data_IF_908509145741
#
_entry.id   IF_908509145741
#
_cell.length_a   1.000
_cell.length_b   1.000
_cell.length_c   1.000
_cell.angle_alpha   90.00
_cell.angle_beta   90.00
_cell.angle_gamma   90.00
#
_symmetry.space_group_name_H-M   'P 1'
#
loop_
_entity.id
_entity.type
_entity.pdbx_description
1 polymer ?
#
# COMPACT_ATOMS: atom_id res chain seq x y z
N UNK A 1 -3.33 29.18 -17.64
CA UNK A 1 -2.93 30.22 -16.31
C UNK A 1 -3.64 29.24 -15.15
N UNK A 2 -3.00 28.81 -14.42
CA UNK A 2 -2.99 28.09 -13.04
C UNK A 2 -3.74 28.81 -11.94
N UNK A 3 -4.87 28.90 -11.93
CA UNK A 3 -5.74 29.37 -10.74
C UNK A 3 -5.80 29.04 -9.46
N UNK A 4 -4.43 29.84 -8.76
CA UNK A 4 -3.80 29.60 -7.49
C UNK A 4 -5.60 29.34 -6.45
N UNK A 5 -5.70 28.21 -5.44
CA UNK A 5 -6.81 28.40 -4.84
C UNK A 5 -7.33 29.17 -4.27
N UNK A 6 -8.77 29.16 -4.09
CA UNK A 6 -9.03 31.11 -3.34
C UNK A 6 -8.51 31.09 -1.76
N UNK A 7 -8.30 30.27 -1.14
CA UNK A 7 -7.83 30.32 -0.22
C UNK A 7 -6.46 31.01 0.11
N UNK A 8 -5.34 31.10 -1.20
CA UNK A 8 -3.85 32.03 -1.43
C UNK A 8 -3.99 32.37 -2.71
N UNK A 9 -4.59 33.74 -2.67
CA UNK A 9 -4.52 34.86 -3.71
C UNK A 9 -2.43 34.78 -3.94
N UNK A 10 -2.10 34.68 -5.26
CA UNK A 10 -1.35 34.94 -5.56
C UNK A 10 -0.67 36.36 -5.22
N UNK A 11 -0.30 37.05 -4.09
CA UNK A 11 0.48 38.11 -4.10
C UNK A 11 1.75 38.65 -4.88
N UNK A 12 1.63 39.57 -5.69
CA UNK A 12 2.80 39.96 -6.04
C UNK A 12 3.79 40.09 -4.79
N UNK A 13 5.13 39.48 -4.40
CA UNK A 13 6.06 40.63 -3.56
C UNK A 13 5.99 39.64 -2.44
N UNK A 14 4.88 39.03 -1.92
CA UNK A 14 5.09 38.14 -0.78
C UNK A 14 5.69 37.07 -0.59
N UNK A 15 6.97 37.04 0.29
CA UNK A 15 7.76 35.53 0.43
C UNK A 15 6.75 34.92 0.71
N UNK A 16 6.62 33.50 0.83
CA UNK A 16 6.09 32.65 0.61
C UNK A 16 6.30 31.94 1.93
N UNK A 17 5.39 32.33 3.16
CA UNK A 17 5.79 31.78 4.53
C UNK A 17 6.02 30.61 4.58
N UNK A 18 6.61 30.13 5.59
CA UNK A 18 7.01 28.87 6.04
C UNK A 18 5.87 27.66 6.03
N UNK A 19 4.97 27.84 6.82
CA UNK A 19 3.93 27.97 6.83
C UNK A 19 2.74 27.09 5.40
N UNK A 20 3.15 27.56 4.48
CA UNK A 20 2.81 27.12 3.03
C UNK A 20 3.69 25.86 2.60
N UNK A 21 4.64 25.70 3.17
CA UNK A 21 5.60 24.40 2.52
C UNK A 21 5.49 23.26 3.66
N UNK A 22 5.06 23.82 5.10
CA UNK A 22 5.08 22.80 5.95
C UNK A 22 3.60 21.90 5.83
N UNK A 23 3.00 22.13 5.26
CA UNK A 23 2.08 20.80 4.86
C UNK A 23 2.35 19.71 4.28
N UNK A 24 3.50 19.60 3.92
CA UNK A 24 4.21 18.32 3.84
C UNK A 24 5.42 17.84 4.94
N UNK A 25 5.42 18.45 6.10
CA UNK A 25 7.08 18.49 6.87
C UNK A 25 5.83 17.75 8.07
N UNK A 26 5.03 17.17 8.29
CA UNK A 26 4.35 16.54 9.37
C UNK A 26 3.84 15.73 8.91
N UNK A 27 3.90 14.49 9.48
CA UNK A 27 3.62 12.62 9.68
C UNK A 27 2.02 12.81 9.59
N UNK A 28 1.30 12.57 8.76
CA UNK A 28 -0.38 12.53 8.89
C UNK A 28 -0.63 11.43 8.46
N UNK A 29 -1.92 10.55 8.99
CA UNK A 29 -2.48 9.63 8.33
C UNK A 29 -2.81 9.81 6.85
N UNK A 30 -2.49 8.54 6.35
CA UNK A 30 -2.78 8.49 5.08
C UNK A 30 -2.97 7.03 4.45
N UNK A 31 -4.11 7.07 3.81
CA UNK A 31 -4.47 5.34 3.32
C UNK A 31 -4.39 5.42 1.74
N UNK A 32 -3.66 4.99 0.90
CA UNK A 32 -3.94 4.67 -0.25
C UNK A 32 -5.07 3.41 -0.85
N UNK A 33 -5.69 3.75 -1.75
CA UNK A 33 -6.24 2.94 -2.03
C UNK A 33 -6.40 2.50 -3.72
N UNK A 34 -6.33 1.30 -4.27
CA UNK A 34 -6.46 0.66 -5.92
C UNK A 34 -7.28 0.74 -6.18
N UNK A 35 -7.61 0.25 -7.18
CA UNK A 35 -9.04 -0.46 -8.08
C UNK A 35 -8.59 -1.61 -8.51
N UNK A 36 -9.94 -2.48 -7.41
CA UNK A 36 -9.49 -4.01 -7.87
C UNK A 36 -10.79 -4.49 -7.00
N UNK A 37 -11.18 -5.85 -7.39
CA UNK A 37 -12.38 -6.67 -6.63
C UNK A 37 -11.27 -7.50 -5.82
N UNK A 38 -11.91 -7.39 -4.47
CA UNK A 38 -11.56 -8.43 -3.59
C UNK A 38 -11.91 -9.89 -4.12
N UNK A 39 -10.63 -10.61 -4.17
CA UNK A 39 -10.69 -12.21 -4.33
C UNK A 39 -10.81 -12.81 -3.28
N UNK A 40 -9.83 -12.49 -2.38
CA UNK A 40 -9.69 -13.34 -1.19
C UNK A 40 -8.88 -12.53 0.15
N UNK A 41 -9.79 -12.95 1.33
CA UNK A 41 -9.31 -12.40 2.42
C UNK A 41 -9.20 -13.57 3.77
N UNK A 42 -8.30 -12.87 4.33
CA UNK A 42 -7.94 -14.13 6.02
C UNK A 42 -9.25 -13.37 6.96
N UNK A 43 -10.04 -14.56 8.11
CA UNK A 43 -10.74 -13.51 8.89
C UNK A 43 -10.12 -13.34 9.75
N UNK A 44 -10.80 -12.26 10.40
CA UNK A 44 -10.09 -11.57 11.93
C UNK A 44 -9.44 -12.40 12.67
N UNK A 45 -8.60 -12.08 13.57
CA UNK A 45 -7.97 -13.02 14.43
C UNK A 45 -7.72 -12.07 15.59
N UNK A 46 -7.45 -13.12 16.87
CA UNK A 46 -6.75 -11.98 17.66
C UNK A 46 -5.20 -12.23 18.00
N UNK A 47 -4.56 -11.17 18.42
CA UNK A 47 -2.85 -11.47 18.71
C UNK A 47 -2.02 -11.37 17.26
N UNK A 48 -0.90 -11.01 17.54
CA UNK A 48 0.15 -10.42 16.38
C UNK A 48 1.43 -11.36 16.36
N UNK A 49 2.27 -11.73 15.35
CA UNK A 49 3.40 -11.80 14.90
C UNK A 49 4.37 -11.36 14.95
N UNK A 50 5.48 -10.68 15.69
CA UNK A 50 6.77 -9.96 15.48
C UNK A 50 7.37 -10.97 14.36
N UNK A 51 7.79 -10.65 13.13
CA UNK A 51 8.81 -10.43 12.71
C UNK A 51 10.09 -9.65 13.87
N UNK A 52 11.00 -11.07 13.78
CA UNK A 52 12.47 -10.27 14.26
C UNK A 52 13.48 -9.69 13.11
N UNK A 53 14.33 -8.71 13.53
CA UNK A 53 15.13 -7.96 12.25
C UNK A 53 15.26 -8.43 10.87
N UNK A 54 15.36 -10.02 11.23
CA UNK A 54 15.59 -10.14 9.92
C UNK A 54 14.81 -11.55 9.14
N UNK A 55 13.61 -11.63 9.80
CA UNK A 55 13.00 -12.49 9.43
C UNK A 55 12.16 -12.56 8.65
N UNK A 56 11.68 -13.23 7.61
CA UNK A 56 10.58 -13.34 6.69
C UNK A 56 9.29 -14.18 6.89
N UNK A 57 8.18 -13.51 6.55
CA UNK A 57 7.16 -13.95 7.39
C UNK A 57 6.58 -14.26 6.14
N UNK A 58 5.62 -15.53 6.13
CA UNK A 58 4.87 -15.70 4.91
C UNK A 58 3.18 -16.01 5.05
N UNK A 59 2.67 -16.22 4.06
CA UNK A 59 1.16 -16.12 4.39
C UNK A 59 0.54 -16.59 2.97
N UNK A 60 0.17 -17.81 3.20
CA UNK A 60 -0.78 -18.22 2.18
C UNK A 60 -2.06 -18.04 1.18
N UNK A 61 -2.51 -17.91 0.35
CA UNK A 61 -3.43 -17.55 -0.27
C UNK A 61 -3.97 -18.54 -1.46
N UNK A 62 -5.23 -18.87 -1.85
CA UNK A 62 -5.59 -19.59 -2.98
C UNK A 62 -6.30 -18.69 -3.67
N UNK A 63 -6.01 -18.85 -4.99
CA UNK A 63 -6.59 -17.91 -5.83
C UNK A 63 -8.21 -18.07 -6.13
N UNK A 64 -9.01 -17.50 -6.51
CA UNK A 64 -10.32 -17.54 -6.84
C UNK A 64 -10.54 -18.03 -8.33
N UNK A 65 -12.06 -18.44 -8.36
CA UNK A 65 -12.21 -18.86 -9.47
C UNK A 65 -12.19 -18.56 -10.91
N UNK A 66 -11.13 -18.38 -11.91
CA UNK A 66 -10.83 -17.59 -12.63
C UNK A 66 -9.57 -16.71 -12.46
N UNK A 67 -9.63 -16.15 -11.39
CA UNK A 67 -8.66 -15.45 -10.93
C UNK A 67 -7.07 -15.72 -11.84
N UNK A 68 -6.56 -14.66 -12.27
CA UNK A 68 -5.06 -14.85 -13.22
C UNK A 68 -4.23 -14.05 -12.81
N UNK A 69 -4.88 -13.05 -11.93
CA UNK A 69 -4.10 -11.71 -11.68
C UNK A 69 -4.32 -11.14 -10.41
N UNK A 70 -3.13 -10.41 -9.69
CA UNK A 70 -3.20 -9.90 -8.66
C UNK A 70 -2.92 -8.26 -8.92
N UNK A 71 -3.65 -7.30 -8.27
CA UNK A 71 -3.36 -6.40 -8.46
C UNK A 71 -2.60 -5.52 -7.53
N UNK A 72 -3.16 -5.62 -6.53
CA UNK A 72 -2.49 -5.54 -5.23
C UNK A 72 -3.00 -6.42 -4.02
N UNK A 73 -2.07 -5.86 -2.70
CA UNK A 73 -2.78 -6.85 -1.02
C UNK A 73 -2.73 -5.55 -0.49
N UNK A 74 -3.82 -6.39 0.56
CA UNK A 74 -3.81 -5.55 1.54
C UNK A 74 -2.54 -6.17 3.56
N UNK A 75 -2.15 -5.82 3.93
CA UNK A 75 -1.92 -6.47 5.00
C UNK A 75 -2.05 -5.76 6.09
N UNK A 76 -2.55 -6.25 7.27
CA UNK A 76 -2.17 -6.03 8.27
C UNK A 76 -1.99 -5.47 9.57
N UNK A 77 -1.02 -5.14 9.22
CA UNK A 77 0.75 -4.32 10.30
C UNK A 77 0.78 -3.63 10.56
N UNK A 78 1.97 -3.37 11.34
CA UNK A 78 2.14 -2.02 11.98
C UNK A 78 3.85 -1.71 12.49
N UNK A 79 4.65 -0.95 12.21
CA UNK A 79 5.47 -0.92 13.11
C UNK A 79 5.99 -0.34 14.03
N UNK A 80 6.78 -1.40 14.89
CA UNK A 80 7.36 -1.51 16.42
C UNK A 80 8.76 -1.00 16.46
N UNK A 81 8.84 0.12 16.58
CA UNK A 81 10.05 1.02 16.93
C UNK A 81 9.78 1.75 17.90
N UNK A 82 11.09 2.60 18.58
CA UNK A 82 11.36 3.58 18.97
C UNK A 82 11.30 4.44 18.68
N UNK A 83 10.87 5.78 19.11
CA UNK A 83 10.41 7.30 18.59
C UNK A 83 11.44 7.46 17.27
N UNK A 84 9.91 7.74 16.35
CA UNK A 84 10.67 8.27 15.04
C UNK A 84 10.93 9.14 14.59
N UNK A 85 12.28 9.62 14.89
CA UNK A 85 12.62 10.28 13.29
C UNK A 85 12.39 9.62 11.89
N UNK A 86 11.64 10.52 11.09
CA UNK A 86 11.20 9.97 10.48
C UNK A 86 12.25 9.41 9.04
N UNK A 87 13.57 9.39 9.20
CA UNK A 87 14.33 8.97 8.44
C UNK A 87 15.40 7.68 8.91
N UNK A 88 14.84 6.68 9.60
CA UNK A 88 15.51 5.87 10.17
C UNK A 88 14.67 4.38 10.04
N UNK A 89 13.12 4.34 9.85
CA UNK A 89 12.22 2.95 9.75
C UNK A 89 12.91 2.34 8.25
N UNK A 90 12.96 1.38 8.53
CA UNK A 90 13.42 0.51 7.24
C UNK A 90 12.19 0.01 6.36
N UNK A 91 12.59 0.23 4.63
CA UNK A 91 11.27 -0.36 3.82
C UNK A 91 10.92 -1.67 4.00
N UNK A 92 9.75 -2.30 3.98
CA UNK A 92 9.42 -3.37 3.86
C UNK A 92 8.97 -4.00 2.47
N UNK A 93 9.56 -5.13 2.22
CA UNK A 93 9.48 -5.77 1.03
C UNK A 93 8.71 -6.47 1.04
N UNK A 94 7.76 -6.43 -0.28
CA UNK A 94 6.53 -7.55 -0.29
C UNK A 94 6.66 -8.37 -1.33
N UNK A 95 6.54 -9.54 -1.13
CA UNK A 95 6.75 -10.54 -2.63
C UNK A 95 5.47 -11.25 -2.58
N UNK A 96 5.49 -11.96 -4.42
CA UNK A 96 4.98 -13.27 -4.44
C UNK A 96 5.55 -14.34 -5.03
N UNK A 97 5.05 -15.40 -4.25
CA UNK A 97 5.87 -16.88 -4.36
C UNK A 97 5.11 -17.79 -5.46
N UNK A 98 4.94 -18.74 -5.47
CA UNK A 98 4.18 -20.17 -5.58
C UNK A 98 4.46 -21.13 -4.26
N UNK A 99 2.97 -21.64 -4.35
CA UNK A 99 3.25 -22.74 -2.97
C UNK A 99 4.30 -23.84 -3.71
N UNK A 100 4.89 -25.01 -2.72
CA UNK A 100 4.74 -25.70 -2.85
C UNK A 100 4.68 -26.18 -1.39
N UNK A 101 3.65 -27.46 -0.66
CA UNK A 101 3.33 -27.77 0.75
C UNK A 101 3.03 -26.51 1.59
N UNK A 102 2.62 -25.71 1.04
CA UNK A 102 2.50 -24.86 1.96
C UNK A 102 3.19 -23.82 2.56
N UNK A 103 4.40 -23.55 1.55
CA UNK A 103 5.40 -22.75 1.53
C UNK A 103 6.05 -21.89 0.57
N UNK A 104 6.65 -20.92 0.15
CA UNK A 104 7.11 -20.12 -0.66
C UNK A 104 8.17 -21.21 -1.28
N UNK A 105 8.16 -21.15 -2.73
CA UNK A 105 8.86 -21.88 -3.37
C UNK A 105 9.26 -21.42 -5.02
N UNK A 106 10.62 -21.50 -5.76
CA UNK A 106 10.89 -21.05 -7.37
C UNK A 106 11.29 -19.18 -6.61
N UNK A 107 10.83 -18.84 -8.32
CA UNK A 107 11.40 -17.38 -8.28
C UNK A 107 10.34 -16.41 -7.93
N UNK A 108 10.49 -15.30 -7.32
CA UNK A 108 9.56 -14.20 -6.92
C UNK A 108 8.83 -13.92 -8.13
N UNK A 109 7.48 -13.70 -8.13
CA UNK A 109 6.68 -13.12 -9.41
C UNK A 109 6.39 -12.03 -9.39
N UNK A 110 6.38 -11.50 -8.56
CA UNK A 110 6.04 -10.10 -7.87
C UNK A 110 6.41 -9.25 -7.03
N UNK A 111 6.99 -8.25 -6.81
CA UNK A 111 7.98 -7.56 -5.88
C UNK A 111 7.41 -6.13 -5.61
N UNK A 112 7.06 -5.43 -4.52
CA UNK A 112 7.22 -4.13 -4.08
C UNK A 112 7.59 -4.14 -3.09
N UNK A 113 8.14 -2.45 -2.61
CA UNK A 113 8.43 -1.82 -1.42
C UNK A 113 8.26 -1.08 -0.98
N UNK A 114 7.36 -0.95 0.56
CA UNK A 114 6.66 -0.13 0.80
C UNK A 114 7.93 0.74 1.84
N UNK A 115 8.20 2.08 1.70
CA UNK A 115 8.64 2.97 2.67
C UNK A 115 8.38 2.64 3.60
N UNK A 116 8.77 3.06 4.76
CA UNK A 116 8.72 2.40 6.62
C UNK A 116 7.53 3.61 6.98
N UNK A 117 8.34 4.71 6.11
CA UNK A 117 7.13 5.80 6.50
C UNK A 117 5.54 5.54 6.10
N UNK A 118 5.72 5.21 5.34
CA UNK A 118 3.81 4.70 5.44
C UNK A 118 3.27 3.48 6.22
N UNK A 119 4.23 2.57 7.19
CA UNK A 119 4.15 2.05 8.63
C UNK A 119 3.42 2.47 9.53
N UNK A 120 2.55 2.52 9.97
CA UNK A 120 1.59 2.61 11.21
C UNK A 120 2.22 2.43 12.57
N UNK A 121 1.99 2.82 13.82
CA UNK A 121 2.63 2.26 14.30
C UNK A 121 1.46 1.55 15.48
N UNK A 122 0.31 1.61 14.72
CA UNK A 122 -1.21 0.82 15.51
C UNK A 122 -1.37 -0.09 14.04
N UNK A 123 -1.85 -1.06 14.29
CA UNK A 123 -2.03 -2.73 12.78
C UNK A 123 -3.30 -1.29 12.41
N UNK A 124 -2.71 -1.27 11.32
CA UNK A 124 -3.27 -0.86 9.78
C UNK A 124 -3.24 -1.48 8.89
N UNK A 125 -4.25 -1.30 8.09
CA UNK A 125 -4.82 -2.32 6.69
C UNK A 125 -3.53 -1.29 5.43
N UNK A 126 -2.26 -1.51 5.34
CA UNK A 126 -1.47 -1.47 3.81
C UNK A 126 -1.41 -2.04 3.43
N UNK A 127 -1.87 -0.64 2.35
CA UNK A 127 -2.08 -1.35 0.65
C UNK A 127 -0.68 -1.29 0.32
N UNK A 128 -0.64 -3.01 -0.53
CA UNK A 128 1.03 -2.73 -1.21
C UNK A 128 0.58 -2.89 -2.62
N UNK A 129 0.95 -2.13 -3.56
CA UNK A 129 0.77 -2.71 -5.04
C UNK A 129 1.66 -3.46 -5.65
N UNK A 130 0.82 -5.19 -5.67
CA UNK A 130 1.64 -5.97 -5.84
C UNK A 130 1.10 -7.16 -7.41
N UNK A 131 1.23 -5.95 -8.28
CA UNK A 131 0.75 -6.52 -9.90
C UNK A 131 1.47 -7.83 -10.06
N UNK A 132 0.82 -9.06 -10.43
CA UNK A 132 1.32 -10.09 -10.48
C UNK A 132 0.24 -10.33 -12.08
N UNK A 133 0.86 -11.44 -13.20
CA UNK A 133 -0.10 -12.10 -14.08
C UNK A 133 0.06 -13.14 -14.35
N UNK A 134 -0.28 -13.87 -15.25
CA UNK A 134 -0.42 -15.23 -15.51
C UNK A 134 -0.20 -16.54 -14.37
N UNK A 135 -1.21 -15.94 -13.21
CA UNK A 135 -1.77 -16.64 -12.05
C UNK A 135 -2.18 -18.07 -12.43
N UNK A 136 -2.09 -19.31 -11.92
CA UNK A 136 -3.01 -20.35 -12.17
C UNK A 136 -4.29 -20.20 -11.07
N UNK A 137 -5.29 -20.67 -11.69
CA UNK A 137 -6.89 -20.29 -10.99
C UNK A 137 -6.76 -21.61 -10.26
N UNK A 138 -7.34 -21.32 -8.45
CA UNK A 138 -7.59 -22.14 -7.77
C UNK A 138 -5.92 -22.75 -7.27
N UNK A 139 -5.02 -22.39 -7.75
CA UNK A 139 -3.90 -22.74 -7.00
C UNK A 139 -3.63 -21.81 -5.78
N UNK A 140 -2.49 -22.24 -5.14
CA UNK A 140 -1.59 -21.41 -3.84
C UNK A 140 -0.68 -21.20 -4.45
N UNK A 141 -0.72 -19.94 -3.70
CA UNK A 141 0.29 -18.78 -4.16
C UNK A 141 0.88 -17.88 -2.45
N UNK A 142 2.37 -17.55 -2.45
CA UNK A 142 2.64 -17.80 -0.90
C UNK A 142 2.88 -15.65 -0.95
N UNK A 143 2.13 -14.74 -0.23
CA UNK A 143 2.48 -13.49 0.11
C UNK A 143 3.61 -13.79 0.94
N UNK A 144 4.52 -12.80 0.72
CA UNK A 144 6.36 -12.93 1.52
C UNK A 144 6.37 -11.78 2.08
N UNK A 145 6.65 -11.27 3.37
CA UNK A 145 7.19 -10.33 3.88
C UNK A 145 8.82 -10.25 4.32
N UNK A 146 9.37 -8.74 3.78
CA UNK A 146 11.10 -9.07 4.30
C UNK A 146 11.01 -7.65 5.03
N UNK A 147 11.88 -7.09 5.92
CA UNK A 147 12.59 -5.83 5.71
C UNK A 147 13.89 -5.95 6.74
N UNK A 148 14.38 -5.07 6.45
CA UNK A 148 16.25 -5.28 6.15
C UNK A 148 16.11 -4.49 7.90
N UNK A 149 16.34 -5.43 8.65
CA UNK A 149 16.43 -4.61 10.07
C UNK A 149 17.35 -3.43 10.35
N UNK A 150 16.22 -2.82 11.05
CA UNK A 150 17.07 -1.54 11.52
C UNK A 150 17.04 -2.12 13.57
N UNK A 151 17.96 -1.89 14.19
CA UNK A 151 18.36 -1.85 15.37
C UNK A 151 17.17 -1.40 16.08
N UNK A 152 16.30 -1.74 16.39
CA UNK A 152 15.05 -1.37 17.01
C UNK A 152 13.81 -0.83 16.59
N UNK A 153 13.75 -1.37 15.34
CA UNK A 153 12.60 -1.96 14.79
C UNK A 153 12.15 -2.79 13.97
N UNK A 154 10.61 -3.36 14.06
CA UNK A 154 10.75 -4.37 13.45
C UNK A 154 8.91 -4.34 13.44
N UNK A 155 8.61 -4.95 12.14
CA UNK A 155 7.46 -5.23 12.16
C UNK A 155 6.39 -5.74 12.77
N UNK A 156 4.98 -5.72 12.73
CA UNK A 156 4.01 -7.01 13.46
C UNK A 156 2.90 -7.23 12.01
N UNK A 157 3.37 -8.42 12.16
CA UNK A 157 1.37 -9.04 11.44
C UNK A 157 0.62 -9.31 11.96
N UNK A 158 -0.60 -9.01 11.95
CA UNK A 158 -1.81 -9.37 13.11
C UNK A 158 -1.89 -10.52 12.66
N UNK A 159 -2.51 -11.90 13.49
CA UNK A 159 -3.07 -13.10 13.43
C UNK A 159 -4.68 -12.95 12.23
N UNK A 160 -4.68 -14.26 12.09
CA UNK A 160 -6.14 -14.59 11.33
C UNK A 160 -6.87 -15.83 12.38
N UNK A 161 -7.90 -16.31 12.10
CA UNK A 161 -8.72 -17.23 12.97
C UNK A 161 -8.42 -18.48 12.14
N UNK A 162 -7.72 -18.52 10.93
CA UNK A 162 -7.44 -19.32 10.00
C UNK A 162 -6.05 -19.95 10.91
N UNK A 163 -5.97 -21.37 10.47
CA UNK A 163 -5.70 -22.45 11.30
C UNK A 163 -4.29 -22.00 9.80
N UNK A 164 -3.07 -22.43 10.39
CA UNK A 164 -1.85 -22.54 9.16
C UNK A 164 -2.08 -21.62 8.15
N UNK A 165 -0.84 -21.87 7.38
CA UNK A 165 -0.84 -20.96 5.52
C UNK A 165 0.19 -20.37 6.20
N UNK A 166 0.54 -20.03 7.22
CA UNK A 166 2.17 -19.21 7.72
C UNK A 166 2.80 -19.63 7.36
N UNK A 167 4.34 -19.11 7.00
CA UNK A 167 5.44 -19.81 7.73
C UNK A 167 6.52 -18.83 8.13
N UNK A 168 7.60 -18.93 8.86
CA UNK A 168 8.82 -17.95 8.50
C UNK A 168 10.15 -18.59 8.11
N UNK A 169 10.85 -17.34 7.85
CA UNK A 169 12.49 -18.06 7.75
C UNK A 169 13.15 -17.17 7.36
N UNK A 170 14.51 -17.62 8.60
CA UNK A 170 15.42 -16.65 8.74
C UNK A 170 16.51 -15.79 7.41
N UNK A 171 16.15 -16.16 6.49
CA UNK A 171 17.41 -16.14 5.03
C UNK A 171 16.09 -15.85 3.90
N UNK A 172 14.93 -16.35 4.14
CA UNK A 172 13.76 -16.11 2.90
C UNK A 172 13.87 -17.24 1.79
N UNK A 173 14.56 -18.34 2.42
CA UNK A 173 15.28 -19.89 1.81
C UNK A 173 14.71 -20.94 2.48
N UNK A 174 15.20 -20.96 3.69
CA UNK A 174 14.13 -22.40 4.33
C UNK A 174 13.35 -21.89 5.01
N UNK A 175 12.24 -22.24 4.93
CA UNK A 175 10.91 -22.40 5.26
C UNK A 175 10.50 -23.00 6.43
N UNK A 176 10.10 -22.65 7.39
CA UNK A 176 8.84 -23.34 8.92
C UNK A 176 7.71 -22.98 9.30
N UNK A 177 6.56 -23.99 8.77
CA UNK A 177 5.07 -23.77 8.53
C UNK A 177 5.15 -23.20 10.28
N UNK A 178 3.99 -22.88 10.33
CA UNK A 178 3.22 -21.81 11.70
C UNK A 178 1.98 -22.85 11.15
N UNK A 179 1.62 -23.01 12.93
CA UNK A 179 0.15 -23.43 13.22
C UNK A 179 -0.78 -22.57 13.10
N UNK A 180 -0.46 -21.02 12.87
CA UNK A 180 -1.65 -19.96 12.61
C UNK A 180 -1.35 -19.59 11.62
N UNK A 181 -2.41 -18.34 10.75
CA UNK A 181 -2.59 -17.65 9.67
C UNK A 181 -2.68 -16.16 10.23
N UNK A 182 -1.85 -15.36 8.89
CA UNK A 182 -1.67 -13.65 8.89
C UNK A 182 -3.03 -13.31 8.18
N UNK A 183 -3.17 -11.51 8.67
CA UNK A 183 -4.17 -11.09 8.57
C UNK A 183 -4.03 -10.54 6.47
N UNK A 184 -4.85 -10.70 5.64
CA UNK A 184 -4.22 -10.33 4.17
C UNK A 184 -5.75 -10.16 3.74
N UNK A 185 -5.74 -9.39 2.45
CA UNK A 185 -6.73 -8.83 1.22
C UNK A 185 -5.94 -9.37 0.31
N UNK A 186 -6.43 -9.95 -0.75
CA UNK A 186 -6.03 -9.96 -2.54
C UNK A 186 -7.08 -9.29 -2.96
N UNK A 187 -6.74 -8.58 -4.06
CA UNK A 187 -7.87 -7.72 -4.78
C UNK A 187 -6.70 -8.18 -6.14
N UNK A 188 -7.80 -8.21 -7.38
CA UNK A 188 -6.80 -8.58 -8.53
C UNK A 188 -7.04 -7.03 -9.42
N UNK A 189 -6.59 -7.22 -10.30
CA UNK A 189 -6.71 -6.03 -11.35
C UNK A 189 -7.56 -5.93 -12.83
N UNK A 190 -8.93 -6.09 -11.87
CA UNK A 190 -9.82 -5.87 -13.12
C UNK A 190 -10.14 -4.38 -14.36
N UNK A 191 -10.26 -4.81 -15.34
CA UNK A 191 -10.43 -3.85 -15.94
C UNK A 191 -9.39 -2.94 -16.58
N UNK A 192 -7.96 -2.83 -16.59
CA UNK A 192 -7.05 -2.24 -17.07
C UNK A 192 -6.60 -1.39 -15.75
N UNK A 193 -7.56 -1.44 -14.31
CA UNK A 193 -7.06 -0.10 -13.72
C UNK A 193 -5.72 -0.37 -13.45
N UNK A 194 -4.82 0.66 -13.44
CA UNK A 194 -3.54 1.03 -13.08
C UNK A 194 -3.07 0.47 -11.94
N UNK A 195 -2.09 -0.08 -11.44
CA UNK A 195 -1.05 -0.04 -10.14
C UNK A 195 -0.66 1.28 -9.47
N UNK A 196 -2.01 2.35 -10.05
CA UNK A 196 -1.73 3.88 -9.60
C UNK A 196 -2.68 3.88 -8.47
N UNK A 197 -2.17 4.38 -7.20
CA UNK A 197 -3.46 4.97 -6.44
C UNK A 197 -4.78 5.91 -7.27
N UNK A 198 -5.74 5.29 -6.79
CA UNK A 198 -7.45 5.62 -7.10
C UNK A 198 -7.65 6.81 -6.41
N UNK A 199 -7.05 6.53 -4.97
CA UNK A 199 -7.53 7.66 -3.63
C UNK A 199 -6.56 7.45 -2.64
N UNK A 200 -6.24 8.67 -2.20
CA UNK A 200 -5.02 8.67 -0.41
C UNK A 200 -6.23 9.79 0.33
N UNK A 201 -6.95 8.58 1.12
CA UNK A 201 -7.80 9.41 2.25
C UNK A 201 -6.58 9.71 3.43
N UNK A 202 -6.51 11.01 3.79
CA UNK A 202 -5.87 11.94 4.79
C UNK A 202 -6.52 12.15 5.75
N UNK A 203 -5.62 12.12 7.40
CA UNK A 203 -6.41 12.73 8.34
C UNK A 203 -7.40 12.14 8.48
N UNK A 204 -8.09 11.13 8.36
CA UNK A 204 -9.26 10.26 8.61
C UNK A 204 -10.37 10.85 7.66
N UNK A 205 -10.32 10.77 6.74
CA UNK A 205 -11.43 11.22 5.65
C UNK A 205 -11.42 12.58 5.68
N UNK A 206 -10.92 13.52 6.09
CA UNK A 206 -10.80 14.85 6.06
C UNK A 206 -9.96 15.55 4.83
N UNK A 207 -9.38 14.93 4.25
CA UNK A 207 -8.77 15.47 3.06
C UNK A 207 -8.79 14.05 2.26
N UNK A 208 -9.76 13.99 1.06
CA UNK A 208 -9.52 12.74 0.32
C UNK A 208 -9.21 13.22 -1.42
N UNK A 209 -7.84 12.86 -1.86
CA UNK A 209 -6.98 13.16 -3.17
C UNK A 209 -7.57 11.95 -4.15
N UNK A 210 -8.25 12.00 -5.02
CA UNK A 210 -8.81 10.91 -5.87
C UNK A 210 -7.86 11.17 -7.19
N UNK A 211 -7.35 9.94 -7.64
CA UNK A 211 -6.90 10.42 -9.01
C UNK A 211 -7.51 9.43 -10.10
N UNK A 212 -7.52 9.83 -11.33
CA UNK A 212 -7.93 8.65 -12.48
C UNK A 212 -6.80 8.63 -13.44
N UNK A 213 -7.05 8.11 -14.22
CA UNK A 213 -5.79 7.47 -15.40
C UNK A 213 -6.78 6.57 -16.74
N UNK A 214 -5.88 7.39 -17.36
CA UNK A 214 -6.45 7.13 -18.79
C UNK A 214 -6.23 5.25 -19.41
N UNK A 215 -6.04 4.95 -20.63
CA UNK A 215 -5.87 3.53 -21.41
C UNK A 215 -4.73 3.87 -21.23
N UNK A 216 -3.70 4.79 -21.30
CA UNK A 216 -1.98 4.41 -21.36
C UNK A 216 -1.55 4.82 -19.87
N UNK A 217 -2.28 4.46 -18.92
CA UNK A 217 -1.70 4.24 -17.55
C UNK A 217 -1.17 6.42 -17.05
N UNK A 218 -2.11 6.62 -18.08
CA UNK A 218 -1.27 8.26 -17.43
C UNK A 218 -2.28 8.78 -16.60
N UNK A 219 -2.00 9.89 -15.54
CA UNK A 219 -2.87 10.63 -15.04
C UNK A 219 -3.71 11.00 -15.23
N UNK A 220 -5.31 11.12 -15.79
CA UNK A 220 -5.89 12.24 -16.54
C UNK A 220 -6.50 12.76 -15.49
N UNK A 221 -6.64 12.18 -14.03
CA UNK A 221 -7.21 13.47 -13.20
C UNK A 221 -6.88 13.52 -12.37
N UNK A 222 -6.71 14.51 -11.41
CA UNK A 222 -6.55 14.94 -9.91
C UNK A 222 -7.72 15.43 -9.33
N UNK A 223 -8.45 14.79 -7.73
CA UNK A 223 -9.02 15.74 -7.75
C UNK A 223 -9.13 15.73 -6.08
N UNK A 224 -9.18 16.50 -5.15
CA UNK A 224 -8.88 16.84 -3.57
C UNK A 224 -10.28 17.68 -3.20
N UNK A 225 -10.27 17.18 -2.24
CA UNK A 225 -11.78 16.94 -0.79
C UNK A 225 -11.44 17.40 0.15
N UNK A 226 -11.23 18.81 0.86
CA UNK A 226 -11.36 18.82 2.13
C UNK A 226 -12.58 19.55 3.04
N UNK A 227 -12.02 18.75 3.82
CA UNK A 227 -13.80 18.90 5.09
C UNK A 227 -12.80 19.79 6.34
N UNK A 228 -13.51 20.86 6.43
CA UNK A 228 -13.46 21.59 8.26
C UNK A 228 -14.57 22.01 8.66
N UNK A 229 -14.31 22.39 9.95
CA UNK A 229 -15.29 22.98 10.57
C UNK A 229 -16.35 24.45 9.63
N UNK A 230 -15.37 24.82 9.16
CA UNK A 230 -16.06 25.92 8.04
C UNK A 230 -16.83 25.18 6.50
N UNK A 231 -16.72 24.21 6.69
CA UNK A 231 -16.76 23.77 5.34
C UNK A 231 -16.06 22.79 4.25
N UNK A 232 -16.40 22.36 3.30
CA UNK A 232 -15.92 21.75 2.38
C UNK A 232 -15.05 22.63 0.94
N UNK A 233 -13.38 21.99 0.82
CA UNK A 233 -12.90 22.86 -0.38
C UNK A 233 -12.63 21.70 -1.47
N UNK A 234 -13.46 22.12 -2.66
CA UNK A 234 -12.81 20.89 -3.34
C UNK A 234 -12.06 21.52 -4.10
N UNK A 235 -10.69 20.62 -4.97
CA UNK A 235 -10.01 21.26 -5.95
C UNK A 235 -10.71 19.82 -7.03
N UNK A 236 -10.42 20.06 -8.59
CA UNK A 236 -10.37 19.56 -9.44
C UNK A 236 -9.10 19.73 -10.33
N UNK A 237 -8.60 18.94 -11.05
CA UNK A 237 -8.37 19.36 -12.65
C UNK A 237 -7.69 17.90 -13.56
N UNK A 238 -8.17 18.23 -14.96
CA UNK A 238 -7.59 17.25 -16.04
C UNK A 238 -6.49 17.84 -16.53
N UNK A 239 -6.05 16.91 -16.68
CA UNK A 239 -4.45 16.42 -17.84
C UNK A 239 -4.38 16.08 -18.89
N UNK A 240 -4.11 16.75 -19.89
CA UNK A 240 -3.70 16.64 -21.33
C UNK A 240 -2.37 16.25 -21.63
N UNK A 241 -2.49 15.46 -22.83
CA UNK A 241 -0.99 14.64 -22.87
C UNK A 241 -0.88 14.84 -24.55
N UNK A 242 0.31 15.15 -24.74
CA UNK A 242 0.72 14.93 -26.37
C UNK A 242 2.42 14.33 -26.40
N UNK A 243 2.41 13.19 -26.90
CA UNK A 243 3.89 11.86 -26.74
C UNK A 243 3.99 11.77 -25.43
N UNK A 244 3.44 11.79 -24.75
CA UNK A 244 3.85 11.27 -23.17
C UNK A 244 3.95 12.57 -22.17
N UNK A 245 4.11 13.94 -22.76
CA UNK A 245 4.04 14.78 -22.04
C UNK A 245 2.93 15.87 -21.63
N UNK A 246 2.44 16.32 -20.32
CA UNK A 246 1.26 16.76 -19.50
C UNK A 246 1.71 17.99 -20.94
N UNK A 247 0.71 18.42 -21.30
CA UNK A 247 0.37 20.00 -22.72
C UNK A 247 -0.96 20.62 -21.55
N UNK A 248 -1.75 20.51 -21.07
CA UNK A 248 -2.87 20.66 -20.14
C UNK A 248 -3.32 20.79 -19.26
N UNK A 249 -3.51 21.69 -18.29
CA UNK A 249 -4.32 21.69 -17.33
C UNK A 249 -5.67 21.89 -17.31
N UNK A 250 -6.63 21.40 -16.98
CA UNK A 250 -7.91 22.33 -16.97
C UNK A 250 -9.02 22.31 -15.73
#
# INVERSE_FOLDING_TARGET
MAISPAWQPAVVGAQGTAGHVNQFLVGHESTVSYGGTLQGSSAPGSGVYSSTQTQWLSQQFVTAAAQTTVGYVRLQISDVGGSPTLALIPSLTVELYADSLGLPTGPVLASATVTGQYLYSQPWWATIPLAASGLTAGTPYQIVTSMAGAAGHYYVWQHSTTAGGSGTSPDGTTWTANSFGLMYQIFDQNGGASTMPLILDEDNGLRVTSFTYNASNQLASISTYTTSSAGTVAYAASLTYSNGLITGVG
#
